data_IF_809009073161
#
_entry.id   IF_809009073161
#
_cell.length_a   1.000
_cell.length_b   1.000
_cell.length_c   1.000
_cell.angle_alpha   90.00
_cell.angle_beta   90.00
_cell.angle_gamma   90.00
#
_symmetry.space_group_name_H-M   'P 1'
#
loop_
_entity.id
_entity.type
_entity.pdbx_description
1 polymer ?
#
# COMPACT_ATOMS: atom_id res chain seq x y z
N UNK A 1 35.37 -26.40 0.82
CA UNK A 1 34.72 -26.31 1.75
C UNK A 1 34.72 -24.52 1.52
N UNK A 2 34.15 -24.10 1.11
CA UNK A 2 32.76 -22.67 1.15
C UNK A 2 31.63 -22.43 0.46
N UNK A 3 30.93 -23.45 0.60
CA UNK A 3 29.34 -23.26 0.51
C UNK A 3 29.12 -22.05 0.93
N UNK A 4 29.13 -20.99 -0.24
CA UNK A 4 28.40 -19.29 -0.22
C UNK A 4 27.46 -19.38 -1.07
N UNK A 5 26.09 -20.30 -0.73
CA UNK A 5 24.95 -20.10 -1.35
C UNK A 5 24.52 -18.62 -1.30
N UNK A 6 24.83 -17.55 -1.73
CA UNK A 6 24.21 -16.41 -1.62
C UNK A 6 22.62 -16.89 -2.11
N UNK A 7 22.17 -16.66 -1.23
CA UNK A 7 20.43 -16.50 -1.35
C UNK A 7 19.84 -15.19 -1.91
N UNK A 8 19.89 -15.08 -3.16
CA UNK A 8 19.19 -13.76 -3.79
C UNK A 8 17.90 -13.68 -2.93
N UNK A 9 17.98 -12.23 -2.68
CA UNK A 9 16.60 -11.85 -1.87
C UNK A 9 15.08 -12.51 -2.89
N UNK A 10 14.17 -12.68 -2.43
CA UNK A 10 12.97 -13.31 -3.05
C UNK A 10 12.27 -12.14 -3.78
N UNK A 11 12.06 -12.69 -5.47
CA UNK A 11 12.59 -11.60 -6.52
C UNK A 11 11.33 -10.73 -6.17
N UNK A 12 11.64 -9.32 -5.50
CA UNK A 12 10.88 -8.35 -6.18
C UNK A 12 9.98 -8.70 -7.82
N UNK A 13 8.70 -8.69 -7.06
CA UNK A 13 7.55 -8.88 -8.52
C UNK A 13 7.34 -7.73 -9.41
N UNK A 14 8.06 -7.87 -10.33
CA UNK A 14 7.34 -6.45 -10.67
C UNK A 14 6.21 -6.51 -11.42
N UNK A 15 5.52 -5.24 -11.57
CA UNK A 15 4.16 -5.01 -12.15
C UNK A 15 3.96 -5.45 -13.62
N UNK A 16 4.38 -5.66 -14.40
CA UNK A 16 4.61 -6.43 -15.66
C UNK A 16 4.10 -8.05 -14.74
N UNK A 17 4.75 -8.78 -14.18
CA UNK A 17 4.37 -9.81 -13.44
C UNK A 17 3.37 -9.96 -12.32
N UNK A 18 3.12 -8.99 -11.86
CA UNK A 18 1.81 -8.92 -11.13
C UNK A 18 0.65 -8.57 -12.12
N UNK A 19 0.31 -7.96 -12.62
CA UNK A 19 -0.49 -8.09 -14.02
C UNK A 19 -0.84 -9.12 -15.06
N UNK A 20 0.28 -10.06 -15.33
CA UNK A 20 0.36 -11.28 -15.71
C UNK A 20 -0.07 -12.32 -14.72
N UNK A 21 0.02 -12.32 -13.49
CA UNK A 21 -0.18 -13.29 -12.58
C UNK A 21 -1.66 -12.95 -12.60
N UNK A 22 -2.31 -11.76 -12.12
CA UNK A 22 -3.39 -11.49 -11.81
C UNK A 22 -4.68 -12.18 -13.13
N UNK A 23 -3.98 -11.73 -14.43
CA UNK A 23 -4.52 -12.75 -15.93
C UNK A 23 -4.46 -14.25 -15.76
N UNK A 24 -3.78 -14.74 -15.30
CA UNK A 24 -3.43 -16.15 -15.25
C UNK A 24 -4.33 -16.71 -13.77
N UNK A 25 -4.61 -16.08 -13.01
CA UNK A 25 -5.60 -16.17 -11.84
C UNK A 25 -6.88 -16.44 -12.73
N UNK A 26 -6.95 -15.33 -13.26
CA UNK A 26 -8.75 -14.64 -13.84
C UNK A 26 -9.18 -13.84 -12.68
N UNK A 27 -8.58 -12.98 -11.78
CA UNK A 27 -8.54 -11.90 -10.68
C UNK A 27 -8.49 -10.83 -11.43
N UNK A 28 -9.59 -10.14 -12.87
CA UNK A 28 -9.61 -9.15 -13.93
C UNK A 28 -10.34 -8.59 -12.92
N UNK A 29 -10.44 -8.03 -11.47
CA UNK A 29 -10.95 -6.63 -10.45
C UNK A 29 -9.47 -6.29 -9.85
N UNK A 30 -8.46 -7.07 -9.84
CA UNK A 30 -7.27 -6.64 -9.54
C UNK A 30 -6.33 -6.36 -10.32
N UNK A 31 -6.45 -6.87 -11.41
CA UNK A 31 -5.88 -6.24 -12.73
C UNK A 31 -6.39 -4.72 -13.76
N UNK A 32 -7.55 -4.27 -13.14
CA UNK A 32 -8.24 -3.21 -12.93
C UNK A 32 -7.37 -1.89 -12.76
N UNK A 33 -7.72 -2.46 -10.73
CA UNK A 33 -6.81 -1.66 -9.76
C UNK A 33 -5.82 -1.86 -9.57
N UNK A 34 -4.28 -2.68 -10.56
CA UNK A 34 -3.03 -2.24 -10.42
C UNK A 34 -2.82 -1.53 -11.48
N UNK A 35 -3.69 -1.13 -12.40
CA UNK A 35 -3.33 -0.58 -13.77
C UNK A 35 -4.02 0.78 -13.29
N UNK A 36 -4.88 1.11 -12.38
CA UNK A 36 -5.58 2.23 -12.63
C UNK A 36 -4.77 3.05 -11.53
N UNK A 37 -3.96 1.89 -10.28
CA UNK A 37 -3.38 2.38 -9.70
C UNK A 37 -1.61 2.94 -10.40
N UNK A 38 -1.01 2.40 -10.83
CA UNK A 38 -0.29 2.65 -12.07
C UNK A 38 -0.37 3.74 -12.45
N UNK A 39 -1.44 3.72 -12.96
CA UNK A 39 -2.04 5.13 -13.80
C UNK A 39 -1.77 6.56 -13.28
N UNK A 40 -2.06 6.22 -11.53
CA UNK A 40 -2.42 7.36 -10.98
C UNK A 40 -0.82 7.86 -10.15
N UNK A 41 0.04 6.97 -10.44
CA UNK A 41 1.72 6.78 -9.91
C UNK A 41 2.22 7.84 -10.88
N UNK A 42 2.01 7.51 -12.20
CA UNK A 42 2.31 8.27 -13.95
C UNK A 42 1.87 9.58 -13.53
N UNK A 43 2.18 10.45 -13.12
CA UNK A 43 2.10 11.89 -12.27
C UNK A 43 1.91 12.90 -13.71
N UNK A 44 2.63 12.78 -14.86
CA UNK A 44 2.80 13.50 -15.89
C UNK A 44 2.47 12.52 -17.13
N UNK A 45 1.59 12.19 -17.12
CA UNK A 45 0.55 11.52 -18.46
C UNK A 45 -1.03 11.63 -18.55
N UNK A 46 -1.57 11.55 -16.62
CA UNK A 46 -2.86 11.08 -16.62
C UNK A 46 -3.71 12.74 -16.50
N UNK A 47 -4.52 13.15 -16.92
CA UNK A 47 -5.22 15.00 -17.17
C UNK A 47 -5.64 14.39 -15.89
N UNK A 48 -6.29 15.73 -14.88
CA UNK A 48 -6.70 16.11 -13.53
C UNK A 48 -8.34 15.09 -13.69
N UNK A 49 -9.12 15.16 -14.85
CA UNK A 49 -10.33 14.82 -15.28
C UNK A 49 -10.17 13.72 -14.90
N UNK A 50 -9.25 12.73 -16.07
CA UNK A 50 -9.08 11.51 -15.70
C UNK A 50 -8.53 10.61 -14.19
N UNK A 51 -8.04 11.63 -14.04
CA UNK A 51 -7.71 10.88 -12.26
C UNK A 51 -8.91 11.10 -11.36
N UNK A 52 -10.02 11.99 -11.74
CA UNK A 52 -11.06 11.93 -11.24
C UNK A 52 -12.05 10.86 -11.73
N UNK A 53 -11.98 10.97 -12.96
CA UNK A 53 -12.80 9.21 -13.30
C UNK A 53 -12.70 8.07 -13.12
N UNK A 54 -11.29 7.50 -12.30
CA UNK A 54 -10.70 6.20 -12.19
C UNK A 54 -11.98 5.99 -10.82
N UNK A 55 -12.50 5.00 -11.01
CA UNK A 55 -13.60 5.18 -10.60
C UNK A 55 -13.34 3.77 -9.56
N UNK A 56 -12.44 4.04 -8.32
CA UNK A 56 -12.77 2.71 -7.08
C UNK A 56 -12.97 2.89 -6.21
N UNK A 57 -14.62 2.77 -6.80
CA UNK A 57 -15.85 2.65 -5.74
C UNK A 57 -14.94 1.49 -4.21
N UNK A 58 -14.89 2.25 -3.37
CA UNK A 58 -13.76 2.04 -2.47
C UNK A 58 -14.62 1.28 -1.68
N UNK A 59 -16.37 0.72 -1.63
CA UNK A 59 -17.24 0.40 -0.95
C UNK A 59 -17.14 -1.31 -1.88
N UNK A 60 -16.37 -1.07 -2.62
CA UNK A 60 -16.43 -2.07 -3.87
C UNK A 60 -15.32 -2.91 -4.00
N UNK A 61 -14.30 -2.20 -3.90
CA UNK A 61 -12.65 -2.80 -4.40
C UNK A 61 -11.89 -2.21 -3.20
N UNK A 62 -11.61 -3.07 -2.62
CA UNK A 62 -10.32 -3.06 -1.62
C UNK A 62 -8.62 -2.73 -2.13
N UNK A 63 -7.77 -2.14 -2.17
CA UNK A 63 -6.82 -2.51 -2.70
C UNK A 63 -5.79 -3.82 -1.74
N UNK A 64 -6.73 -3.87 -0.66
CA UNK A 64 -5.64 -4.47 0.42
C UNK A 64 -6.75 -6.02 0.69
N UNK A 65 -6.20 -7.11 0.04
CA UNK A 65 -7.28 -8.64 -0.22
C UNK A 65 -8.08 -9.22 1.08
N UNK A 66 -7.64 -8.80 2.62
CA UNK A 66 -8.28 -8.75 3.70
C UNK A 66 -8.25 -7.45 5.06
N UNK A 67 -8.81 -7.38 5.49
CA UNK A 67 -9.08 -6.61 6.56
C UNK A 67 -8.44 -7.03 7.83
N UNK A 68 -8.58 -8.43 7.93
CA UNK A 68 -7.64 -9.32 9.32
C UNK A 68 -6.61 -9.71 9.30
N UNK A 69 -5.31 -9.08 9.70
CA UNK A 69 -4.10 -9.29 9.80
C UNK A 69 -3.98 -10.70 10.68
N UNK A 70 -3.54 -11.74 10.04
CA UNK A 70 -2.47 -12.93 10.96
C UNK A 70 -1.94 -12.92 12.38
N UNK A 71 -1.53 -13.44 13.10
CA UNK A 71 -0.57 -13.25 14.13
C UNK A 71 0.41 -12.89 13.74
N UNK A 72 1.07 -13.63 12.75
CA UNK A 72 2.32 -13.65 12.25
C UNK A 72 2.80 -11.77 11.55
N UNK A 73 1.73 -11.37 11.05
CA UNK A 73 1.80 -10.11 10.30
C UNK A 73 1.58 -9.17 11.08
N UNK A 74 0.39 -9.24 12.01
CA UNK A 74 0.84 -8.43 13.26
C UNK A 74 1.57 -8.50 14.17
N UNK A 75 2.80 -9.07 14.35
CA UNK A 75 3.58 -9.26 14.63
C UNK A 75 5.29 -8.85 13.70
N UNK A 76 5.45 -9.03 12.61
CA UNK A 76 6.10 -8.56 11.76
C UNK A 76 5.78 -7.24 10.94
N UNK A 77 4.86 -6.50 11.20
CA UNK A 77 4.30 -5.37 10.61
C UNK A 77 4.04 -3.91 12.13
N UNK A 78 3.78 -4.62 13.06
CA UNK A 78 3.59 -4.23 14.32
C UNK A 78 2.62 -3.47 14.34
N UNK A 79 1.75 -3.89 13.94
CA UNK A 79 -0.27 -3.97 13.46
C UNK A 79 -0.98 -3.99 15.01
N UNK A 80 -0.06 -3.49 15.75
CA UNK A 80 -0.57 -3.55 17.41
C UNK A 80 -1.88 -2.85 18.18
N UNK A 81 -1.04 -1.54 18.24
CA UNK A 81 -1.61 -0.56 18.44
C UNK A 81 -2.48 0.12 17.76
N UNK A 82 -3.59 0.92 18.51
CA UNK A 82 -4.54 1.34 17.31
C UNK A 82 -4.21 2.89 16.81
N UNK A 83 -3.90 3.01 15.38
CA UNK A 83 -3.22 4.41 14.74
C UNK A 83 -3.34 4.10 13.45
N UNK A 84 -2.83 5.16 12.10
CA UNK A 84 -2.19 5.08 11.22
C UNK A 84 -1.42 4.62 11.05
N UNK A 85 -1.34 3.49 9.90
CA UNK A 85 0.49 2.81 9.31
C UNK A 85 0.02 3.00 7.64
N UNK A 86 1.22 3.32 6.97
CA UNK A 86 1.86 3.25 5.72
C UNK A 86 1.46 1.96 5.65
N UNK A 87 0.79 1.40 5.03
CA UNK A 87 0.62 -0.14 3.91
C UNK A 87 0.87 -0.09 2.55
N UNK A 88 2.35 -0.69 2.37
CA UNK A 88 3.26 -1.29 1.37
C UNK A 88 2.51 -2.59 0.80
N UNK A 89 2.15 -2.62 -0.57
CA UNK A 89 0.87 -3.62 -0.93
C UNK A 89 1.84 -4.12 -2.48
N UNK A 90 1.84 -5.64 -2.54
CA UNK A 90 2.11 -5.89 -4.40
C UNK A 90 1.05 -7.01 -3.89
N UNK A 91 0.45 -7.30 -5.08
CA UNK A 91 -0.58 -8.09 -5.82
C UNK A 91 -1.43 -8.35 -4.87
N UNK A 92 -2.15 -6.82 -3.98
CA UNK A 92 -2.74 -6.62 -3.12
C UNK A 92 -2.62 -7.67 -1.72
N UNK A 93 -1.39 -8.39 -1.67
CA UNK A 93 -1.12 -8.52 -0.78
C UNK A 93 0.40 -7.98 0.34
N UNK A 94 -0.07 -7.50 1.50
CA UNK A 94 0.95 -6.71 2.14
C UNK A 94 2.46 -7.23 2.16
N UNK A 95 3.00 -6.29 1.84
CA UNK A 95 4.20 -6.41 2.11
C UNK A 95 5.22 -6.01 3.17
N UNK A 96 4.82 -4.53 3.49
CA UNK A 96 5.00 -3.97 4.60
C UNK A 96 4.25 -3.01 5.31
N UNK A 97 4.41 -2.72 6.56
CA UNK A 97 4.04 -1.40 6.91
C UNK A 97 4.88 -0.73 7.97
N UNK A 98 4.44 0.83 8.17
CA UNK A 98 5.12 1.90 8.73
C UNK A 98 4.12 2.74 9.62
N UNK A 99 4.04 2.55 10.92
CA UNK A 99 3.35 3.60 11.72
C UNK A 99 3.46 4.99 11.26
N UNK A 100 2.41 5.61 11.21
CA UNK A 100 2.66 6.85 10.43
C UNK A 100 2.07 7.78 11.97
N UNK A 101 2.92 8.52 12.61
CA UNK A 101 2.88 9.26 13.48
C UNK A 101 2.42 10.63 13.55
N UNK A 102 2.41 11.14 12.37
CA UNK A 102 2.20 12.18 12.13
C UNK A 102 1.00 12.76 12.16
N UNK A 103 0.22 13.98 12.88
CA UNK A 103 -1.46 14.73 12.95
C UNK A 103 -1.37 15.25 11.34
N UNK A 104 -2.67 15.46 10.88
CA UNK A 104 -3.23 15.62 10.00
C UNK A 104 -2.49 17.92 10.20
N UNK A 105 -3.30 17.64 11.10
CA UNK A 105 -2.37 19.83 11.63
C UNK A 105 -1.12 19.85 11.58
N UNK A 106 0.05 18.77 11.43
CA UNK A 106 1.09 19.18 11.42
C UNK A 106 2.00 19.85 9.77
N UNK A 107 2.30 21.15 10.54
CA UNK A 107 2.83 22.25 9.00
C UNK A 107 3.49 21.29 8.23
N UNK A 108 4.34 20.34 7.99
CA UNK A 108 5.19 19.55 7.67
C UNK A 108 4.26 18.21 7.09
N UNK A 109 3.38 18.05 7.39
CA UNK A 109 2.51 16.64 6.89
C UNK A 109 2.59 15.92 5.78
N UNK A 110 2.61 17.04 4.89
CA UNK A 110 2.33 16.03 3.51
C UNK A 110 3.81 15.98 3.14
N UNK A 111 4.59 16.64 3.57
CA UNK A 111 6.40 16.38 3.19
C UNK A 111 7.04 14.82 3.85
N UNK A 112 6.32 14.63 5.05
CA UNK A 112 6.62 13.28 6.09
C UNK A 112 5.59 12.46 5.04
N UNK A 113 4.29 12.62 4.77
CA UNK A 113 3.71 11.49 3.57
C UNK A 113 4.66 11.25 2.71
N UNK A 114 5.19 12.11 2.36
CA UNK A 114 6.23 11.70 1.14
C UNK A 114 7.47 11.04 1.46
N UNK A 115 7.99 11.53 2.14
CA UNK A 115 9.21 10.89 2.71
C UNK A 115 8.94 9.61 3.00
N UNK A 116 8.00 9.30 4.24
CA UNK A 116 7.86 7.85 4.01
C UNK A 116 7.27 7.21 3.04
N UNK A 117 6.66 7.44 1.94
CA UNK A 117 6.01 6.58 0.94
C UNK A 117 7.83 6.47 -0.13
N UNK A 118 8.41 7.73 -0.22
CA UNK A 118 10.10 7.46 -0.87
C UNK A 118 10.68 5.90 0.09
N UNK A 119 10.64 6.09 1.33
CA UNK A 119 11.01 5.58 1.91
C UNK A 119 10.67 3.75 1.66
N UNK A 120 9.47 3.65 1.94
CA UNK A 120 8.61 2.33 1.31
C UNK A 120 8.84 2.11 0.22
N UNK A 121 9.55 3.27 -1.46
CA UNK A 121 9.62 2.80 -1.66
C UNK A 121 11.10 2.19 -2.44
N UNK A 122 12.03 2.91 -1.66
CA UNK A 122 13.49 2.51 -1.68
C UNK A 122 13.45 0.87 -1.00
N UNK A 123 12.23 0.46 0.01
CA UNK A 123 13.07 -0.97 0.58
C UNK A 123 11.74 -1.66 0.23
N UNK A 124 10.82 -1.45 -0.82
CA UNK A 124 9.71 -2.37 -1.62
C UNK A 124 9.92 -2.46 -2.77
N UNK A 125 10.39 -1.44 -3.62
CA UNK A 125 10.08 -1.17 -4.71
C UNK A 125 9.18 -0.11 -5.56
N UNK A 126 9.35 0.57 -6.07
CA UNK A 126 8.82 1.30 -6.78
C UNK A 126 7.19 1.25 -7.44
N UNK A 127 7.30 -0.37 -7.56
CA UNK A 127 6.05 -1.31 -7.83
C UNK A 127 5.33 -0.89 -6.71
N UNK A 128 5.86 -1.02 -5.35
CA UNK A 128 4.68 -1.38 -4.25
C UNK A 128 3.52 -0.11 -3.90
N UNK A 129 2.13 -0.68 -4.07
CA UNK A 129 1.72 0.74 -3.73
C UNK A 129 1.59 1.09 -2.38
N UNK A 130 1.21 2.19 -2.40
CA UNK A 130 1.19 2.74 -1.03
C UNK A 130 -0.08 3.08 -0.53
N UNK A 131 -0.78 2.94 0.67
CA UNK A 131 -1.93 3.34 1.29
C UNK A 131 -1.90 3.87 2.82
N UNK A 132 -2.43 4.27 3.06
CA UNK A 132 -3.13 4.69 4.73
C UNK A 132 -3.51 4.06 5.19
N UNK A 133 -3.91 3.38 5.90
CA UNK A 133 -4.88 1.98 6.79
C UNK A 133 -4.57 2.30 8.36
N UNK A 134 -5.76 2.82 8.75
CA UNK A 134 -5.48 2.73 10.12
C UNK A 134 -6.35 1.24 10.60
N UNK A 135 -6.05 1.06 11.88
CA UNK A 135 -5.85 -0.23 12.37
C UNK A 135 -6.02 0.00 13.58
N UNK A 136 -6.92 -1.09 14.83
CA UNK A 136 -7.10 -1.51 15.62
C UNK A 136 -6.53 -3.14 16.24
N UNK A 137 -6.04 -3.61 16.92
CA UNK A 137 -5.37 -4.80 17.38
C UNK A 137 -5.60 -5.90 16.18
N UNK A 138 -4.52 -5.48 15.40
CA UNK A 138 -4.76 -5.88 13.90
C UNK A 138 -5.84 -6.28 13.26
N UNK A 139 -6.32 -5.50 12.85
CA UNK A 139 -7.84 -5.56 12.09
C UNK A 139 -7.42 -4.25 11.52
N UNK A 140 -7.80 -4.14 10.02
CA UNK A 140 -7.25 -2.93 9.27
C UNK A 140 -9.20 -2.78 9.33
N UNK A 141 -9.61 -1.38 9.69
CA UNK A 141 -10.76 -0.65 10.02
C UNK A 141 -11.51 0.07 8.65
N UNK A 142 -9.89 0.67 7.78
CA UNK A 142 -10.28 1.66 7.15
C UNK A 142 -8.94 1.68 5.83
N UNK A 143 -8.91 2.21 5.03
CA UNK A 143 -7.62 2.45 4.18
C UNK A 143 -8.19 3.61 3.07
N UNK A 144 -7.33 4.25 2.88
CA UNK A 144 -7.39 5.89 1.82
C UNK A 144 -5.66 5.54 1.18
N UNK A 145 -6.19 6.03 0.09
CA UNK A 145 -5.08 6.24 -0.74
C UNK A 145 -3.83 7.37 -0.46
N UNK A 146 -2.83 7.76 -0.37
CA UNK A 146 -1.81 8.54 -0.35
C UNK A 146 -2.29 9.60 -0.55
N UNK A 147 -3.10 9.66 -1.55
CA UNK A 147 -3.52 11.15 -2.59
C UNK A 147 -4.65 12.08 -1.20
N UNK A 148 -5.11 10.92 -0.83
CA UNK A 148 -6.61 11.19 -0.32
C UNK A 148 -6.73 10.85 1.20
N UNK A 149 -5.37 11.14 1.82
CA UNK A 149 -5.01 10.82 3.11
C UNK A 149 -4.57 11.72 4.16
N UNK A 150 -5.63 11.71 5.22
CA UNK A 150 -5.41 12.58 6.47
C UNK A 150 -5.54 12.37 7.72
N UNK A 151 -4.49 12.13 8.31
CA UNK A 151 -4.30 11.33 9.79
C UNK A 151 -5.11 11.88 10.65
N UNK A 152 -5.97 12.12 10.91
CA UNK A 152 -6.90 12.53 11.41
C UNK A 152 -7.00 11.87 12.68
N UNK A 153 -6.65 12.40 14.44
CA UNK A 153 -7.07 12.11 15.57
C UNK A 153 -8.05 11.60 15.54
N UNK A 154 -8.57 10.42 15.66
CA UNK A 154 -9.98 9.27 15.34
C UNK A 154 -9.83 8.85 16.82
N UNK A 155 -11.13 9.62 17.92
CA UNK A 155 -11.86 9.54 18.70
C UNK A 155 -12.46 8.27 18.69
N UNK A 156 -12.09 6.89 18.73
CA UNK A 156 -12.98 5.70 19.15
C UNK A 156 -12.81 4.88 20.47
#
# INVERSE_FOLDING_TARGET
>A
MDDRSGASPQGVISFRQSCLKALDDGRFDDLVLLLANHLRRRRETVSLHARASLPVDRSKASPIRGTKLTAEEVLSYDIRDKGWHLVALKDHEIVGAERFPVPSDHPQFVEHVQDYTNAVHGYYGEDAMVVAAFHSNGLLIEWTFLSDFTAEQRKY
#
